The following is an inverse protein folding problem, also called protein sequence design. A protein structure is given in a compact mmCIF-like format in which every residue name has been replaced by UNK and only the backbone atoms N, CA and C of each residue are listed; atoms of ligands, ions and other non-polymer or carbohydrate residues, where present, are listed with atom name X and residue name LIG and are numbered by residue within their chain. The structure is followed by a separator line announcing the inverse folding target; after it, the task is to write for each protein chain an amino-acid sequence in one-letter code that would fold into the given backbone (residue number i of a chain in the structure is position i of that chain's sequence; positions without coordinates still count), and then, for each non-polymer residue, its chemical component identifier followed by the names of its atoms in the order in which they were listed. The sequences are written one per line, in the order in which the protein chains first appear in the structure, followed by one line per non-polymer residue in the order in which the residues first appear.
data_IF_411297857569
#
_entry.id   IF_411297857569
#
_cell.length_a   1.000
_cell.length_b   1.000
_cell.length_c   1.000
_cell.angle_alpha   90.00
_cell.angle_beta   90.00
_cell.angle_gamma   90.00
#
_symmetry.space_group_name_H-M   'P 1'
#
loop_
_entity.id
_entity.type
_entity.pdbx_description
1 polymer ?
#
# COMPACT_ATOMS: atom_id res chain seq x y z
N UNK A 1 -7.53 -4.21 3.61
CA UNK A 1 -9.30 -4.75 3.24
C UNK A 1 -8.89 -6.51 4.05
N UNK A 2 -10.39 -7.01 3.57
CA UNK A 2 -10.45 -8.46 3.57
C UNK A 2 -10.84 -8.96 2.61
N UNK A 3 -10.42 -10.24 2.04
CA UNK A 3 -10.42 -11.40 0.96
C UNK A 3 -10.90 -12.25 1.66
N UNK A 4 -12.63 -12.89 0.96
CA UNK A 4 -13.20 -13.92 1.94
C UNK A 4 -13.08 -15.24 0.52
N UNK A 5 -12.30 -16.64 1.03
CA UNK A 5 -11.75 -17.58 0.00
C UNK A 5 -12.92 -18.68 0.28
N UNK A 6 -13.35 -19.53 -0.76
CA UNK A 6 -14.02 -20.38 -1.04
C UNK A 6 -14.21 -21.27 -0.01
N UNK A 7 -13.52 -21.51 0.83
CA UNK A 7 -13.57 -22.56 1.91
C UNK A 7 -14.19 -21.87 3.20
N UNK A 8 -13.94 -20.53 3.67
CA UNK A 8 -14.74 -19.70 4.38
C UNK A 8 -13.39 -19.04 4.88
N UNK A 9 -12.48 -19.26 5.11
CA UNK A 9 -10.98 -18.31 5.68
C UNK A 9 -11.19 -17.14 4.63
N UNK A 10 -10.31 -15.89 5.55
CA UNK A 10 -10.10 -14.70 5.36
C UNK A 10 -8.77 -14.61 5.27
N UNK A 11 -8.48 -13.83 4.82
CA UNK A 11 -6.88 -13.02 3.78
C UNK A 11 -7.44 -11.52 4.44
N UNK A 12 -6.82 -10.45 5.65
CA UNK A 12 -6.43 -9.76 5.46
C UNK A 12 -5.20 -8.86 5.13
N UNK A 13 -5.39 -7.94 4.65
CA UNK A 13 -4.36 -6.75 4.04
C UNK A 13 -4.43 -5.85 4.24
N UNK A 14 -3.12 -5.41 4.78
CA UNK A 14 -2.42 -3.79 4.87
C UNK A 14 -1.59 -3.55 3.60
N UNK A 15 -1.46 -2.37 3.37
CA UNK A 15 -0.86 -1.67 2.18
C UNK A 15 -0.56 -0.30 2.00
N UNK A 16 0.60 -0.07 1.56
CA UNK A 16 1.34 1.13 1.55
C UNK A 16 0.96 1.74 -0.11
N UNK A 17 0.57 3.44 -0.30
CA UNK A 17 0.21 3.68 -1.55
C UNK A 17 1.13 5.22 -1.39
N UNK A 18 1.52 5.07 -2.57
CA UNK A 18 2.01 6.68 -2.90
C UNK A 18 1.08 7.31 -3.39
N UNK A 19 0.78 8.70 -2.68
CA UNK A 19 -0.35 9.41 -3.17
C UNK A 19 0.02 10.39 -4.52
N UNK A 20 1.30 10.74 -4.95
CA UNK A 20 1.51 11.37 -6.49
C UNK A 20 1.69 10.75 -7.02
N UNK A 21 1.95 9.23 -7.14
CA UNK A 21 2.23 8.36 -8.28
C UNK A 21 1.39 7.39 -8.41
N UNK A 22 0.65 7.13 -7.48
CA UNK A 22 -0.50 5.51 -6.76
C UNK A 22 0.50 5.01 -7.01
N UNK A 23 1.43 4.65 -6.65
CA UNK A 23 2.07 3.05 -6.69
C UNK A 23 2.03 2.33 -5.70
N UNK A 24 1.75 1.22 -5.71
CA UNK A 24 1.30 0.16 -4.07
C UNK A 24 2.86 -0.37 -3.99
N UNK A 25 3.42 0.40 -2.89
CA UNK A 25 4.93 0.13 -2.61
C UNK A 25 5.43 -0.79 -1.72
N UNK A 26 4.07 -1.99 -1.47
CA UNK A 26 3.92 -2.95 -0.56
C UNK A 26 3.08 -2.82 -0.13
N UNK A 27 2.50 -4.60 0.81
CA UNK A 27 1.83 -5.04 1.47
C UNK A 27 2.00 -5.92 2.18
N UNK A 28 1.49 -5.99 3.64
CA UNK A 28 0.79 -7.61 4.40
C UNK A 28 0.00 -8.03 4.09
N UNK A 29 -0.01 -9.55 4.42
CA UNK A 29 -1.02 -10.59 4.38
C UNK A 29 -1.26 -11.73 5.76
N UNK A 30 -1.98 -11.67 6.29
CA UNK A 30 -2.58 -12.31 7.25
C UNK A 30 -3.79 -13.26 7.59
N UNK A 31 -3.34 -14.34 8.40
CA UNK A 31 -5.26 -14.80 8.10
C UNK A 31 -5.62 -13.97 9.68
N UNK A 32 -4.81 -13.64 10.69
CA UNK A 32 -4.96 -12.94 11.70
C UNK A 32 -5.32 -12.09 12.17
N UNK A 33 -4.93 -11.16 12.76
CA UNK A 33 -5.74 -9.63 12.51
C UNK A 33 -3.92 -8.58 12.64
N UNK A 34 -4.44 -7.68 11.48
CA UNK A 34 -2.97 -6.78 11.24
C UNK A 34 -2.60 -6.48 12.73
N UNK A 35 -1.18 -6.24 13.04
CA UNK A 35 0.25 -6.22 14.04
C UNK A 35 0.49 -4.57 13.74
N UNK A 36 1.08 -4.58 14.88
CA UNK A 36 1.97 -3.19 14.79
C UNK A 36 3.01 -3.54 14.11
N UNK A 37 3.78 -4.80 14.14
CA UNK A 37 5.15 -5.47 13.87
C UNK A 37 4.38 -5.15 11.98
N UNK A 38 3.29 -5.42 11.54
CA UNK A 38 2.94 -5.60 10.27
C UNK A 38 2.94 -4.38 9.26
N UNK A 39 2.77 -3.42 10.08
CA UNK A 39 2.51 -2.19 10.18
C UNK A 39 4.01 -1.06 9.63
N UNK A 40 4.86 -1.83 10.77
CA UNK A 40 6.30 -1.30 10.61
C UNK A 40 7.22 -1.88 9.18
N UNK A 41 6.17 -2.93 8.87
CA UNK A 41 6.96 -3.65 7.62
C UNK A 41 6.50 -3.10 6.48
N UNK A 42 5.24 -2.75 6.41
CA UNK A 42 4.65 -1.61 5.53
C UNK A 42 5.70 -0.50 5.38
N UNK A 43 6.55 0.20 6.83
CA UNK A 43 6.81 1.32 6.82
C UNK A 43 8.39 1.22 6.07
N UNK A 44 9.20 0.04 6.29
CA UNK A 44 10.41 0.27 5.79
C UNK A 44 10.28 -0.12 4.33
N UNK A 45 9.35 -1.07 3.78
CA UNK A 45 9.19 -0.96 2.42
C UNK A 45 8.66 0.54 1.79
N UNK A 46 8.11 1.75 2.25
CA UNK A 46 8.00 2.65 1.73
C UNK A 46 9.90 3.76 2.42
N UNK A 47 10.25 3.07 2.80
CA UNK A 47 11.58 3.78 3.13
C UNK A 47 12.38 3.03 1.68
N UNK A 48 12.41 1.94 1.66
CA UNK A 48 13.34 1.24 0.56
C UNK A 48 13.02 1.24 -0.49
N UNK A 49 11.81 2.05 -0.61
CA UNK A 49 10.71 3.20 -1.82
C UNK A 49 11.85 4.07 -2.55
N UNK A 50 11.95 4.92 -1.42
CA UNK A 50 12.82 5.88 -1.58
C UNK A 50 14.71 6.05 -1.83
N UNK A 51 15.03 5.00 -1.50
CA UNK A 51 16.02 4.40 -1.61
C UNK A 51 17.03 4.74 -0.71
N UNK A 52 16.50 4.84 0.52
CA UNK A 52 17.14 4.85 1.72
C UNK A 52 17.27 3.51 2.33
N UNK A 53 18.31 3.50 3.02
CA UNK A 53 19.09 2.79 4.22
C UNK A 53 18.61 3.01 5.89
N UNK A 54 17.82 2.57 6.40
CA UNK A 54 17.59 3.21 7.82
C UNK A 54 16.75 4.49 8.10
N UNK A 55 16.84 5.05 6.95
CA UNK A 55 15.74 7.05 7.24
C UNK A 55 15.28 6.92 5.81
N UNK A 56 14.63 7.56 5.24
CA UNK A 56 14.52 8.50 4.78
C UNK A 56 15.22 9.62 4.64
N UNK A 57 15.14 10.42 3.71
CA UNK A 57 16.32 12.08 3.88
C UNK A 57 15.38 12.96 3.99
N UNK A 58 14.31 13.02 3.19
CA UNK A 58 13.14 13.94 3.42
C UNK A 58 12.44 13.46 3.88
N UNK A 59 11.25 14.33 5.12
CA UNK A 59 10.35 13.35 5.82
C UNK A 59 9.30 13.76 5.01
N UNK A 60 8.69 12.09 5.22
CA UNK A 60 7.47 11.68 4.53
C UNK A 60 6.17 11.73 5.32
N UNK A 61 5.19 12.23 5.13
CA UNK A 61 3.89 11.75 5.67
C UNK A 61 3.32 10.84 5.35
N UNK A 62 3.32 10.29 6.77
CA UNK A 62 2.94 8.24 6.88
C UNK A 62 1.27 8.59 7.32
N UNK A 63 0.36 8.80 6.27
CA UNK A 63 -1.22 8.75 6.81
C UNK A 63 -1.88 7.51 6.66
N UNK A 64 -2.01 7.13 7.90
CA UNK A 64 -2.98 5.50 8.39
C UNK A 64 -4.24 5.94 9.39
N UNK A 65 -4.80 4.78 9.28
CA UNK A 65 -6.15 4.72 10.20
C UNK A 65 -5.84 5.02 11.22
N UNK A 66 -6.64 5.02 11.92
CA UNK A 66 -7.18 5.38 13.34
C UNK A 66 -7.59 3.94 14.26
N UNK A 67 -6.64 3.01 13.53
CA UNK A 67 -6.84 1.69 14.17
C UNK A 67 -5.50 1.52 15.49
N UNK A 68 -5.93 0.89 16.05
CA UNK A 68 -4.92 0.87 17.50
C UNK A 68 -3.17 0.43 17.02
N UNK A 69 -3.00 -0.76 16.22
CA UNK A 69 -1.63 -0.91 15.40
C UNK A 69 -1.26 0.11 14.82
N UNK A 70 -2.05 1.11 13.98
CA UNK A 70 -1.19 2.43 13.63
C UNK A 70 -0.90 3.40 14.38
N UNK A 71 -1.92 3.64 16.00
CA UNK A 71 -1.74 4.27 16.83
C UNK A 71 -0.92 4.21 18.01
N UNK A 72 -0.44 3.07 17.97
CA UNK A 72 0.57 2.61 19.31
C UNK A 72 1.68 3.56 19.29
N UNK A 73 1.88 3.73 20.52
CA UNK A 73 3.24 4.38 20.88
C UNK A 73 4.86 3.84 20.22
N UNK A 74 4.75 2.52 20.43
CA UNK A 74 6.16 2.13 19.20
C UNK A 74 5.68 2.00 17.95
N UNK A 75 4.67 2.29 16.84
CA UNK A 75 4.91 2.04 15.63
C UNK A 75 4.46 3.34 15.51
N UNK A 76 4.93 4.62 16.18
CA UNK A 76 4.92 6.08 15.93
C UNK A 76 6.22 6.39 16.17
N UNK A 77 6.84 5.56 17.21
CA UNK A 77 8.11 5.90 16.88
C UNK A 77 9.12 5.55 16.58
N UNK A 78 8.50 4.32 15.94
CA UNK A 78 9.51 3.53 14.80
C UNK A 78 8.63 4.58 13.51
N UNK A 79 8.06 5.04 13.23
CA UNK A 79 7.86 5.57 11.74
C UNK A 79 8.45 6.76 12.09
N UNK A 80 9.16 7.77 13.07
CA UNK A 80 9.68 8.79 13.43
C UNK A 80 11.07 8.18 12.99
N UNK A 81 11.75 7.02 13.40
CA UNK A 81 12.86 6.48 13.46
C UNK A 81 13.81 6.60 12.01
N UNK A 82 12.47 6.30 11.24
CA UNK A 82 13.07 6.30 9.81
C UNK A 82 12.66 6.98 9.18
N UNK A 83 12.22 8.44 9.80
CA UNK A 83 11.86 9.92 8.75
C UNK A 83 10.21 10.23 8.23
N UNK A 84 9.81 9.22 8.84
CA UNK A 84 8.54 9.17 8.84
C UNK A 84 7.31 10.17 9.48
N UNK A 85 6.86 10.67 9.17
CA UNK A 85 5.97 11.92 9.92
C UNK A 85 4.08 11.22 9.94
N UNK A 86 4.23 10.23 11.39
CA UNK A 86 2.93 9.57 11.22
C UNK A 86 1.33 10.82 11.20
N UNK A 87 0.51 10.30 10.29
CA UNK A 87 -0.54 11.32 10.25
C UNK A 87 -2.02 10.21 10.28
N UNK A 88 -3.17 10.69 11.08
CA UNK A 88 -4.09 9.79 11.25
C UNK A 88 -5.01 10.82 10.57
N UNK A 89 -6.03 9.52 9.59
CA UNK A 89 -7.10 10.98 9.09
C UNK A 89 -8.08 11.06 9.94
N UNK A 90 -8.53 12.16 10.12
CA UNK A 90 -10.09 12.74 10.54
C UNK A 90 -10.70 11.55 10.53
N UNK A 91 -11.51 11.15 11.44
CA UNK A 91 -12.94 10.21 10.98
C UNK A 91 -14.18 10.80 10.24
N UNK A 92 -13.87 12.50 9.95
CA UNK A 92 -15.26 12.81 8.78
C UNK A 92 -14.22 13.32 7.70
N UNK A 93 -13.10 13.07 7.26
CA UNK A 93 -12.60 13.30 6.26
C UNK A 93 -12.40 12.54 4.86
N UNK A 94 -13.68 12.55 4.01
CA UNK A 94 -13.90 11.55 2.75
C UNK A 94 -12.73 11.54 2.19
N UNK A 95 -11.98 12.36 1.99
CA UNK A 95 -11.04 12.43 0.56
C UNK A 95 -9.62 11.78 0.82
N UNK A 96 -9.25 11.25 2.52
CA UNK A 96 -8.09 10.97 2.60
C UNK A 96 -8.24 9.66 2.98
N UNK A 97 -9.46 8.54 2.62
CA UNK A 97 -9.67 7.74 1.79
C UNK A 97 -9.83 6.89 1.02
N UNK A 98 -10.10 8.11 -0.11
CA UNK A 98 -10.82 7.57 -1.12
C UNK A 98 -9.39 6.83 -2.44
N UNK A 99 -8.92 6.74 -2.23
CA UNK A 99 -6.97 6.19 -2.78
C UNK A 99 -7.48 4.94 -2.00
N UNK A 100 -6.97 4.76 -0.89
CA UNK A 100 -6.93 3.41 -0.57
C UNK A 100 -8.47 2.74 -0.63
N UNK A 101 -9.37 3.51 -0.74
CA UNK A 101 -10.87 2.46 -0.84
C UNK A 101 -10.89 1.92 -2.64
N UNK A 102 -10.19 3.48 -3.75
CA UNK A 102 -10.59 2.76 -5.03
C UNK A 102 -9.52 1.76 -4.98
N UNK A 103 -7.95 1.73 -4.23
CA UNK A 103 -7.26 0.50 -4.92
C UNK A 103 -7.85 -1.03 -4.01
N UNK A 104 -8.87 -0.70 -3.10
CA UNK A 104 -9.10 -2.31 -2.70
C UNK A 104 -10.19 -2.32 -3.60
N UNK A 105 -11.20 -1.36 -3.94
CA UNK A 105 -11.96 -1.81 -4.98
C UNK A 105 -11.44 -2.78 -5.92
N UNK A 106 -10.26 -1.67 -6.79
CA UNK A 106 -9.50 -2.11 -7.63
C UNK A 106 -8.75 -3.59 -7.74
N UNK A 107 -8.61 -3.94 -6.33
CA UNK A 107 -8.01 -5.06 -6.15
C UNK A 107 -8.85 -6.35 -6.12
N UNK A 108 -9.98 -5.97 -5.52
CA UNK A 108 -11.11 -6.58 -5.24
C UNK A 108 -11.82 -7.43 -6.83
N UNK A 109 -11.98 -6.40 -7.74
CA UNK A 109 -13.27 -6.37 -9.18
C UNK A 109 -11.85 -7.01 -9.82
N UNK A 110 -10.49 -6.51 -10.14
CA UNK A 110 -10.09 -7.10 -11.17
C UNK A 110 -8.84 -7.90 -11.06
N UNK A 111 -8.31 -8.66 -9.98
CA UNK A 111 -7.91 -9.52 -9.14
C UNK A 111 -8.44 -10.58 -8.61
N UNK A 112 -9.11 -9.99 -7.46
CA UNK A 112 -9.82 -11.44 -6.39
C UNK A 112 -10.73 -11.81 -7.22
N UNK A 113 -11.62 -11.68 -7.82
CA UNK A 113 -12.80 -11.92 -8.41
C UNK A 113 -12.53 -12.35 -9.91
N UNK A 114 -11.15 -12.42 -10.11
CA UNK A 114 -11.05 -13.33 -11.44
C UNK A 114 -10.10 -14.13 -11.91
N UNK A 115 -9.18 -14.80 -10.09
CA UNK A 115 -8.58 -15.40 -10.00
C UNK A 115 -9.31 -16.53 -8.73
N UNK A 116 -8.74 -17.80 -8.84
CA UNK A 116 -9.23 -18.48 -7.78
C UNK A 116 -8.88 -18.39 -6.73
N UNK A 117 -9.73 -18.57 -5.41
CA UNK A 117 -9.65 -18.07 -4.23
C UNK A 117 -9.95 -19.44 -3.24
N UNK A 118 -9.02 -20.32 -3.45
CA UNK A 118 -9.78 -21.71 -2.52
C UNK A 118 -9.32 -21.85 -1.26
N UNK A 119 -8.07 -21.11 -0.95
CA UNK A 119 -7.88 -20.90 0.18
C UNK A 119 -7.11 -19.51 0.69
N UNK A 120 -6.57 -19.53 2.31
CA UNK A 120 -5.81 -17.97 2.67
C UNK A 120 -4.32 -18.27 1.90
N UNK A 121 -3.91 -19.42 1.61
CA UNK A 121 -2.53 -19.55 1.26
C UNK A 121 -2.29 -19.08 0.07
N UNK A 122 -3.32 -19.80 -0.78
CA UNK A 122 -3.48 -19.44 -2.38
C UNK A 122 -3.84 -18.26 -2.66
N UNK A 123 -4.46 -17.39 -1.76
CA UNK A 123 -4.95 -15.82 -2.35
C UNK A 123 -3.46 -15.06 -1.66
N UNK A 124 -2.68 -15.41 -0.44
CA UNK A 124 -1.55 -14.80 -0.07
C UNK A 124 -0.66 -15.28 -1.41
N UNK A 125 -0.06 -16.20 -1.89
CA UNK A 125 0.96 -16.45 -3.19
C UNK A 125 0.49 -15.83 -3.95
N UNK A 126 -0.55 -15.37 -4.68
CA UNK A 126 -1.14 -14.25 -5.28
C UNK A 126 -0.70 -13.04 -5.52
N UNK A 127 -1.02 -12.36 -4.22
CA UNK A 127 -0.79 -11.06 -3.90
C UNK A 127 0.70 -10.48 -4.17
N UNK A 128 1.55 -11.24 -4.49
CA UNK A 128 2.70 -10.40 -4.73
C UNK A 128 2.87 -10.04 -6.76
N UNK A 129 2.10 -11.15 -7.34
CA UNK A 129 1.83 -11.02 -8.72
C UNK A 129 1.03 -9.84 -8.99
N UNK A 130 -0.42 -9.77 -8.07
CA UNK A 130 -1.37 -8.62 -8.14
C UNK A 130 -0.75 -7.16 -7.85
N UNK A 131 0.03 -6.99 -7.25
CA UNK A 131 0.24 -5.79 -6.54
C UNK A 131 1.71 -5.39 -8.16
N UNK A 132 2.65 -6.38 -8.67
CA UNK A 132 3.30 -6.07 -9.88
C UNK A 132 2.43 -5.40 -10.70
N UNK A 133 1.38 -6.18 -10.78
CA UNK A 133 0.84 -5.90 -12.36
C UNK A 133 0.01 -4.92 -12.31
N UNK A 134 -0.48 -4.47 -10.77
CA UNK A 134 -1.46 -3.20 -10.68
C UNK A 134 -0.58 -1.83 -11.25
N UNK A 135 1.09 -1.88 -10.63
CA UNK A 135 2.35 -1.29 -10.56
C UNK A 135 2.46 -1.05 -12.28
N UNK A 136 2.14 -2.20 -12.64
CA UNK A 136 3.16 -2.22 -14.16
C UNK A 136 1.96 -1.88 -14.97
N UNK A 137 0.83 -2.18 -15.35
CA UNK A 137 0.10 -2.21 -15.81
C UNK A 137 -1.50 -1.44 -16.20
N UNK A 138 -1.86 -1.59 -14.81
CA UNK A 138 -2.92 -0.83 -14.41
C UNK A 138 -3.22 0.27 -14.39
N UNK A 139 -4.08 0.95 -15.24
CA UNK A 139 -4.17 2.09 -15.86
C UNK A 139 -5.21 2.97 -15.05
N UNK A 140 -4.52 4.47 -14.49
CA UNK A 140 -5.07 5.40 -13.86
C UNK A 140 -5.14 6.74 -14.61
N UNK A 141 -6.53 6.83 -14.09
CA UNK A 141 -7.05 8.29 -14.78
C UNK A 141 -6.59 9.45 -14.45
N UNK A 142 -5.77 9.51 -12.76
CA UNK A 142 -5.14 10.15 -12.47
C UNK A 142 -3.80 10.45 -12.76
N UNK A 143 -3.61 9.57 -13.73
CA UNK A 143 -1.90 9.48 -14.16
C UNK A 143 -1.86 9.38 -15.89
N UNK A 144 -3.19 10.01 -16.40
CA UNK A 144 -3.56 10.23 -17.55
C UNK A 144 -3.43 8.64 -18.31
N UNK A 145 -4.06 7.66 -17.78
CA UNK A 145 -4.41 6.35 -18.13
C UNK A 145 -3.08 5.65 -17.90
N UNK A 146 -1.91 6.14 -17.15
CA UNK A 146 -0.72 5.51 -17.76
C UNK A 146 -0.84 4.25 -15.97
N UNK A 147 -0.08 3.31 -16.31
CA UNK A 147 0.31 2.71 -14.83
C UNK A 147 1.29 3.56 -14.21
N UNK A 148 0.87 3.53 -12.65
CA UNK A 148 2.19 3.84 -11.70
C UNK A 148 3.71 3.80 -12.01
N UNK A 149 4.63 2.96 -12.60
CA UNK A 149 5.82 2.43 -13.15
C UNK A 149 5.94 3.01 -14.44
N UNK A 150 5.24 3.39 -15.27
CA UNK A 150 4.63 4.32 -16.47
C UNK A 150 5.07 5.81 -16.09
N UNK A 151 3.99 5.90 -15.50
CA UNK A 151 4.64 7.46 -14.93
C UNK A 151 5.27 8.25 -14.45
N UNK A 152 6.09 7.05 -13.02
CA UNK A 152 7.60 7.28 -12.71
C UNK A 152 8.61 7.42 -13.59
N UNK A 153 8.50 6.64 -14.35
CA UNK A 153 9.84 6.35 -15.82
C UNK A 153 9.92 7.60 -16.27
N UNK A 154 8.61 7.97 -16.84
CA UNK A 154 8.68 9.22 -17.61
C UNK A 154 8.90 10.81 -16.51
N UNK A 155 8.40 10.15 -15.66
CA UNK A 155 8.98 11.53 -14.65
C UNK A 155 10.28 11.76 -14.38
N UNK A 156 11.05 10.72 -14.38
CA UNK A 156 12.84 10.88 -14.45
C UNK A 156 13.13 11.46 -16.11
N UNK A 157 13.02 10.74 -16.44
CA UNK A 157 13.54 11.03 -18.29
C UNK A 157 13.20 12.36 -18.19
N UNK A 158 12.44 13.25 -17.55
CA UNK A 158 11.87 14.57 -17.60
C UNK A 158 13.14 15.68 -16.82
N UNK A 159 13.20 15.06 -15.58
CA UNK A 159 14.41 15.26 -15.08
C UNK A 159 15.63 15.26 -15.32
N UNK A 160 15.68 14.43 -16.19
CA UNK A 160 17.13 14.12 -16.67
C UNK A 160 17.42 14.95 -17.77
N UNK A 161 16.52 15.28 -18.71
CA UNK A 161 16.93 16.36 -19.69
C UNK A 161 16.78 17.49 -19.79
N UNK A 162 16.66 18.24 -18.13
CA UNK A 162 17.12 19.65 -17.85
C UNK A 162 18.50 19.58 -17.11
#
# INVERSE_FOLDING_TARGET
MEIACDNGEKVRVAFALDRHDCEAMGHVATTGGITAEDVQDLMVATEHRYGQVNRVHEPIEWLSHNGSCYTARNTRAFARGIGLIPRTTPVSNPQSHGMAEAFARTLKRDYVRVNPSPNAQSVIDQLPRWFAHYNEVHPHRALRYRSPREFIAQSCETLSSL
#
